data_IF_889740733441
#
_entry.id   IF_889740733441
#
_cell.length_a   1.000
_cell.length_b   1.000
_cell.length_c   1.000
_cell.angle_alpha   90.00
_cell.angle_beta   90.00
_cell.angle_gamma   90.00
#
_symmetry.space_group_name_H-M   'P 1'
#
loop_
_entity.id
_entity.type
_entity.pdbx_description
1 polymer ?
#
# COMPACT_ATOMS: atom_id res chain seq x y z
N UNK A 1 15.85 3.66 -36.51
CA UNK A 1 14.53 2.89 -35.89
C UNK A 1 15.56 2.26 -34.90
N UNK A 2 14.72 2.66 -33.70
CA UNK A 2 14.78 1.97 -32.61
C UNK A 2 14.15 2.88 -31.05
N UNK A 3 13.18 2.97 -31.57
CA UNK A 3 12.01 3.63 -30.94
C UNK A 3 11.45 2.20 -30.38
N UNK A 4 11.78 1.36 -29.24
CA UNK A 4 11.19 0.28 -28.56
C UNK A 4 11.50 0.28 -27.41
N UNK A 5 9.73 0.50 -27.04
CA UNK A 5 9.14 0.79 -25.72
C UNK A 5 10.15 1.71 -24.42
N UNK A 6 9.68 3.02 -24.49
CA UNK A 6 9.43 3.51 -23.55
C UNK A 6 8.43 3.16 -22.92
N UNK A 7 8.60 2.05 -21.58
CA UNK A 7 8.06 1.23 -20.58
C UNK A 7 7.33 2.41 -19.80
N UNK A 8 6.00 2.72 -20.22
CA UNK A 8 5.91 3.59 -19.08
C UNK A 8 5.68 3.25 -18.02
N UNK A 9 6.67 4.10 -17.02
CA UNK A 9 7.24 3.69 -15.39
C UNK A 9 6.22 3.59 -14.93
N UNK A 10 5.60 3.23 -13.67
CA UNK A 10 4.88 3.22 -13.02
C UNK A 10 5.02 4.16 -12.01
N UNK A 11 4.61 5.58 -12.12
CA UNK A 11 5.12 6.43 -11.27
C UNK A 11 4.55 6.66 -9.71
N UNK A 12 3.54 6.31 -9.64
CA UNK A 12 3.19 5.62 -8.21
C UNK A 12 3.20 4.48 -7.82
N UNK A 13 3.77 3.89 -6.33
CA UNK A 13 4.01 3.24 -5.98
C UNK A 13 3.21 3.24 -4.48
N UNK A 14 3.35 2.07 -3.93
CA UNK A 14 2.77 1.62 -2.56
C UNK A 14 3.46 1.72 -1.56
N UNK A 15 2.94 2.54 -0.63
CA UNK A 15 3.70 2.62 0.84
C UNK A 15 2.68 2.11 1.68
N UNK A 16 2.31 1.37 1.42
CA UNK A 16 1.35 0.10 2.57
C UNK A 16 2.35 -0.60 3.01
N UNK A 17 3.62 -0.97 2.84
CA UNK A 17 4.44 -1.81 3.21
C UNK A 17 5.11 -0.64 4.78
N UNK A 18 5.72 0.56 3.97
CA UNK A 18 6.16 1.01 5.35
C UNK A 18 5.12 1.77 6.37
N UNK A 19 4.10 2.29 5.79
CA UNK A 19 2.75 2.62 6.43
C UNK A 19 2.48 1.20 7.52
N UNK A 20 2.12 0.06 7.41
CA UNK A 20 1.76 -0.80 8.20
C UNK A 20 3.14 -0.91 9.21
N UNK A 21 4.31 -0.68 8.61
CA UNK A 21 5.69 -0.93 9.35
C UNK A 21 5.17 0.19 10.74
N UNK A 22 5.19 1.37 10.30
CA UNK A 22 5.06 2.76 11.61
C UNK A 22 3.98 2.58 12.22
N UNK A 23 2.54 1.95 11.63
CA UNK A 23 1.50 1.63 12.60
C UNK A 23 1.83 0.60 13.40
N UNK A 24 2.17 -0.63 13.20
CA UNK A 24 2.80 -1.60 13.77
C UNK A 24 3.57 -0.97 15.25
N UNK A 25 4.79 -0.29 15.01
CA UNK A 25 5.56 0.42 15.67
C UNK A 25 4.86 1.09 16.45
N UNK A 26 3.94 2.08 16.54
CA UNK A 26 2.64 2.57 16.98
C UNK A 26 2.28 1.72 18.29
N UNK A 27 1.39 1.14 17.91
CA UNK A 27 0.76 -0.06 18.23
C UNK A 27 1.72 -0.76 19.65
N UNK A 28 3.05 -1.44 19.16
CA UNK A 28 3.68 -1.87 20.21
C UNK A 28 3.79 -0.61 21.60
N UNK A 29 3.94 0.37 21.31
CA UNK A 29 4.88 1.52 22.04
C UNK A 29 3.44 1.51 22.77
N UNK A 30 2.26 1.42 22.50
CA UNK A 30 1.15 1.60 22.94
C UNK A 30 0.44 0.32 24.32
N UNK A 31 1.57 -1.05 23.86
CA UNK A 31 1.27 -2.32 24.52
C UNK A 31 0.43 -2.87 23.65
N UNK A 32 -0.35 -2.34 22.56
CA UNK A 32 -1.12 -3.51 21.64
C UNK A 32 0.22 -4.45 20.77
N UNK A 33 -0.52 -5.76 20.35
CA UNK A 33 0.01 -6.91 19.24
C UNK A 33 0.29 -5.72 17.73
N UNK A 34 1.05 -6.36 17.06
CA UNK A 34 1.21 -5.93 16.06
C UNK A 34 0.65 -6.62 14.78
N UNK A 35 -0.09 -5.78 14.34
CA UNK A 35 -1.16 -6.34 13.04
C UNK A 35 -0.30 -7.27 11.67
N UNK A 36 -0.57 -8.23 11.39
CA UNK A 36 -0.36 -9.20 10.32
C UNK A 36 -1.52 -8.68 9.60
N UNK A 37 -0.54 -8.93 8.06
CA UNK A 37 -1.45 -8.54 6.78
C UNK A 37 -2.89 -9.42 6.97
N UNK A 38 -2.15 -10.84 7.49
CA UNK A 38 -3.83 -11.50 7.50
C UNK A 38 -4.93 -10.63 8.28
N UNK A 39 -4.65 -10.33 9.55
CA UNK A 39 -5.41 -9.49 9.80
C UNK A 39 -6.63 -8.21 9.41
N UNK A 40 -5.48 -7.85 8.78
CA UNK A 40 -5.82 -6.59 8.02
C UNK A 40 -6.81 -7.08 6.98
N UNK A 41 -6.60 -8.40 6.35
CA UNK A 41 -7.46 -8.82 5.09
C UNK A 41 -8.98 -9.35 5.71
N UNK A 42 -8.65 -9.70 6.90
CA UNK A 42 -10.09 -10.59 7.40
C UNK A 42 -10.88 -8.91 8.31
N UNK A 43 -10.13 -8.49 9.03
CA UNK A 43 -10.72 -7.39 9.19
C UNK A 43 -11.54 -6.15 7.95
N UNK A 44 -10.44 -6.20 6.66
CA UNK A 44 -11.13 -5.02 6.27
C UNK A 44 -11.70 -5.83 4.85
N UNK A 45 -12.10 -7.10 4.90
CA UNK A 45 -12.12 -7.52 3.94
C UNK A 45 -11.77 -8.09 2.52
N UNK A 46 -10.44 -7.12 2.94
CA UNK A 46 -9.69 -6.84 1.40
C UNK A 46 -8.94 -8.65 1.35
N UNK A 47 -8.80 -9.05 0.00
CA UNK A 47 -8.37 -10.28 -0.32
C UNK A 47 -6.73 -9.82 0.17
N UNK A 48 -6.22 -11.09 0.55
CA UNK A 48 -4.95 -11.04 0.93
C UNK A 48 -3.77 -10.95 -0.24
N UNK A 49 -4.58 -11.50 -1.50
CA UNK A 49 -3.44 -10.82 -2.60
C UNK A 49 -3.30 -9.71 -3.16
N UNK A 50 -4.41 -8.57 -2.91
CA UNK A 50 -4.32 -7.59 -3.31
C UNK A 50 -3.03 -6.98 -2.57
N UNK A 51 -3.65 -6.67 -1.03
CA UNK A 51 -2.82 -6.96 0.32
C UNK A 51 -1.49 -6.83 -0.39
N UNK A 52 -1.17 -7.90 -0.95
CA UNK A 52 0.34 -8.46 -0.88
C UNK A 52 1.10 -7.86 -2.26
N UNK A 53 0.13 -7.55 -3.07
CA UNK A 53 0.49 -6.97 -4.33
C UNK A 53 0.94 -5.42 -3.87
N UNK A 54 0.27 -4.94 -3.09
CA UNK A 54 0.74 -3.63 -2.64
C UNK A 54 1.25 -3.34 -1.95
N UNK A 55 2.13 -4.40 -0.60
CA UNK A 55 2.92 -4.08 0.07
C UNK A 55 4.19 -4.92 -0.51
N UNK A 56 4.35 -5.77 -1.46
CA UNK A 56 5.22 -6.09 -2.55
C UNK A 56 5.51 -4.68 -3.85
N UNK A 57 4.98 -3.44 -4.27
CA UNK A 57 4.98 -3.40 -4.93
C UNK A 57 4.72 -4.05 -6.08
N UNK A 58 4.43 -5.19 -6.12
CA UNK A 58 3.70 -5.58 -7.60
C UNK A 58 2.81 -5.36 -8.47
N UNK A 59 1.63 -4.89 -7.47
CA UNK A 59 0.71 -4.15 -7.76
C UNK A 59 0.24 -3.21 -8.93
N UNK A 60 -0.41 -3.32 -10.43
CA UNK A 60 -0.11 -2.30 -11.32
C UNK A 60 -1.13 -1.24 -10.98
N UNK A 61 -1.72 -1.23 -10.07
CA UNK A 61 -2.89 -0.32 -9.73
C UNK A 61 -3.94 -0.78 -8.29
N UNK A 62 -4.75 0.14 -7.83
CA UNK A 62 -5.49 -0.07 -6.50
C UNK A 62 -6.60 0.66 -6.82
N UNK A 63 -8.19 -0.28 -6.59
CA UNK A 63 -9.47 0.33 -6.91
C UNK A 63 -9.40 1.52 -5.81
N UNK A 64 -10.76 2.11 -5.99
CA UNK A 64 -10.49 2.98 -5.02
C UNK A 64 -11.81 2.69 -3.80
N UNK A 65 -12.35 1.59 -3.95
CA UNK A 65 -12.74 0.97 -2.84
C UNK A 65 -12.08 0.31 -1.65
N UNK A 66 -10.78 -0.08 -2.84
CA UNK A 66 -9.77 -0.68 -1.84
C UNK A 66 -9.10 -0.13 -1.04
N UNK A 67 -8.67 1.38 -1.63
CA UNK A 67 -7.81 2.66 -0.94
C UNK A 67 -9.15 3.17 -0.32
N UNK A 68 -10.45 3.17 -0.14
CA UNK A 68 -11.35 4.06 0.55
C UNK A 68 -11.42 3.28 2.03
N UNK A 69 -11.46 1.60 1.72
CA UNK A 69 -11.48 0.92 3.13
C UNK A 69 -10.09 0.77 3.82
N UNK A 70 -8.85 0.79 2.80
CA UNK A 70 -7.73 1.14 4.27
C UNK A 70 -7.56 2.32 4.90
N UNK A 71 -8.05 3.11 4.33
CA UNK A 71 -7.53 4.96 4.43
C UNK A 71 -9.14 5.00 6.00
N UNK A 72 -10.20 4.11 5.72
CA UNK A 72 -11.05 4.45 6.81
C UNK A 72 -10.89 3.20 8.03
N UNK A 73 -10.02 2.19 7.49
CA UNK A 73 -9.69 1.18 8.94
C UNK A 73 -8.24 1.43 9.20
N UNK A 74 -7.41 2.67 8.60
CA UNK A 74 -6.37 2.95 9.55
C UNK A 74 -6.51 4.30 9.67
N UNK A 75 -7.15 5.06 9.54
CA UNK A 75 -8.01 6.53 9.49
C UNK A 75 -6.58 6.97 9.16
N UNK A 76 -6.31 7.33 8.16
CA UNK A 76 -5.04 7.65 7.33
C UNK A 76 -5.08 8.30 5.95
N UNK A 77 -4.44 9.45 5.48
CA UNK A 77 -4.96 9.54 4.10
C UNK A 77 -4.47 8.88 2.86
N UNK A 78 -4.68 8.98 1.36
CA UNK A 78 -4.19 8.24 0.56
C UNK A 78 -2.88 8.62 0.38
N UNK A 79 -2.22 9.42 0.90
CA UNK A 79 -0.63 10.10 0.53
C UNK A 79 -0.27 8.99 1.49
N UNK A 80 -0.32 8.56 2.59
CA UNK A 80 0.16 7.50 3.94
C UNK A 80 0.36 5.81 3.14
N UNK A 81 -0.45 5.63 1.76
CA UNK A 81 -0.82 4.87 1.56
C UNK A 81 -0.22 4.29 0.02
N UNK A 82 0.32 5.66 -0.73
CA UNK A 82 0.18 6.22 -2.24
C UNK A 82 1.23 6.72 -2.59
N UNK A 83 2.46 6.66 -3.32
CA UNK A 83 3.06 7.32 -3.45
C UNK A 83 3.19 8.34 -4.91
N UNK A 84 3.58 9.03 -5.14
CA UNK A 84 3.88 9.77 -6.79
C UNK A 84 6.15 9.63 -6.59
N UNK A 85 6.30 8.84 -7.66
CA UNK A 85 7.54 8.86 -7.44
C UNK A 85 7.97 9.15 -9.07
N UNK A 86 7.92 10.05 -9.36
CA UNK A 86 8.36 10.74 -11.14
C UNK A 86 9.39 10.14 -11.33
N UNK A 87 9.62 9.06 -12.81
CA UNK A 87 11.26 9.18 -12.84
C UNK A 87 12.07 10.33 -13.07
N UNK A 88 13.34 9.94 -12.59
CA UNK A 88 14.47 11.54 -12.60
C UNK A 88 15.16 11.59 -13.90
N UNK A 89 15.14 11.98 -14.75
CA UNK A 89 15.61 12.36 -15.97
C UNK A 89 17.09 12.60 -15.71
#
# INVERSE_FOLDING_TARGET
MREVHMLAQIVITSDLRYFLTQYNAKRIRQGDKPLTLRQVARETGIALSTLTGLTTNRAQGIQFETLSTLCSYFNCLPSDILRYTPDEE
#
